data_IF_944161059391
#
_entry.id   IF_944161059391
#
_cell.length_a   1.000
_cell.length_b   1.000
_cell.length_c   1.000
_cell.angle_alpha   90.00
_cell.angle_beta   90.00
_cell.angle_gamma   90.00
#
_symmetry.space_group_name_H-M   'P 1'
#
loop_
_entity.id
_entity.type
_entity.pdbx_description
1 polymer ?
#
# COMPACT_ATOMS: atom_id res chain seq x y z
N UNK A 1 3.46 -15.51 -10.12
CA UNK A 1 3.38 -14.80 -8.66
C UNK A 1 4.25 -14.08 -8.30
N UNK A 2 4.58 -12.51 -8.10
CA UNK A 2 5.65 -11.69 -7.48
C UNK A 2 5.35 -11.07 -6.30
N UNK A 3 6.35 -10.99 -5.28
CA UNK A 3 5.91 -10.15 -4.36
C UNK A 3 6.64 -8.90 -4.10
N UNK A 4 6.34 -7.69 -4.08
CA UNK A 4 7.55 -6.40 -3.35
C UNK A 4 6.99 -6.14 -2.29
N UNK A 5 8.02 -6.14 -1.05
CA UNK A 5 7.59 -5.50 -0.30
C UNK A 5 8.62 -4.35 0.32
N UNK A 6 8.03 -2.97 0.46
CA UNK A 6 8.66 -1.70 0.43
C UNK A 6 8.42 -1.61 1.90
N UNK A 7 9.74 -1.61 3.00
CA UNK A 7 9.57 -1.17 4.32
C UNK A 7 10.02 0.78 4.32
N UNK A 8 9.20 1.74 5.37
CA UNK A 8 9.50 2.95 5.07
C UNK A 8 9.45 2.89 6.96
N UNK A 9 10.32 3.95 7.11
CA UNK A 9 10.48 4.22 8.64
C UNK A 9 9.88 5.67 8.32
N UNK A 10 9.26 5.64 9.56
CA UNK A 10 8.31 6.66 10.29
C UNK A 10 8.66 7.34 10.88
N UNK A 11 8.65 8.59 11.16
CA UNK A 11 8.89 9.51 12.47
C UNK A 11 7.65 10.35 12.11
N UNK A 12 6.43 9.68 12.98
CA UNK A 12 5.44 11.04 13.25
C UNK A 12 5.06 10.80 14.88
N UNK A 13 4.41 11.68 14.95
CA UNK A 13 3.78 12.06 16.49
C UNK A 13 2.09 10.78 16.49
N UNK A 14 1.85 10.59 17.86
CA UNK A 14 0.96 9.56 17.95
C UNK A 14 -0.42 10.13 17.13
N UNK A 15 -0.70 9.38 16.12
CA UNK A 15 -1.98 10.00 15.74
C UNK A 15 -2.93 9.04 15.45
N UNK A 16 -4.49 8.69 15.01
CA UNK A 16 -5.39 7.71 15.23
C UNK A 16 -5.36 7.38 13.25
N UNK A 17 -4.89 8.40 12.81
CA UNK A 17 -5.07 8.90 11.56
C UNK A 17 -4.45 9.18 10.21
N UNK A 18 -4.09 8.44 9.44
CA UNK A 18 -3.06 8.43 8.38
C UNK A 18 -3.42 8.97 6.76
N UNK A 19 -2.86 9.29 5.80
CA UNK A 19 -3.02 9.63 4.79
C UNK A 19 -2.51 8.51 3.73
N UNK A 20 -2.38 7.98 2.93
CA UNK A 20 -1.46 6.97 2.35
C UNK A 20 -1.67 7.61 0.96
N UNK A 21 -0.69 7.93 -0.42
CA UNK A 21 -0.83 7.75 -1.48
C UNK A 21 -0.30 6.68 -1.92
N UNK A 22 -0.70 6.14 -3.01
CA UNK A 22 -0.15 5.11 -4.31
C UNK A 22 -0.14 5.75 -5.65
N UNK A 23 0.74 5.20 -6.05
CA UNK A 23 0.90 5.53 -7.58
C UNK A 23 1.53 4.16 -8.15
N UNK A 24 0.52 3.42 -8.92
CA UNK A 24 1.55 2.38 -9.59
C UNK A 24 1.48 2.37 -10.88
N UNK A 25 2.15 2.20 -11.71
CA UNK A 25 1.88 1.72 -13.14
C UNK A 25 1.91 0.05 -13.66
N UNK A 26 1.13 -0.29 -14.14
CA UNK A 26 0.70 -1.43 -14.20
C UNK A 26 0.50 -2.35 -15.68
N UNK A 27 0.89 -3.33 -16.20
CA UNK A 27 0.01 -3.61 -17.68
C UNK A 27 -1.21 -3.91 -17.42
N UNK A 28 -1.58 -4.55 -16.24
CA UNK A 28 -3.25 -4.97 -15.99
C UNK A 28 -3.43 -4.89 -14.38
N UNK A 29 -3.41 -3.65 -13.86
CA UNK A 29 -3.42 -2.89 -12.12
C UNK A 29 -4.54 -4.38 -11.35
N UNK A 30 -5.36 -5.46 -12.24
CA UNK A 30 -6.21 -6.15 -11.48
C UNK A 30 -5.99 -7.70 -11.26
N UNK A 31 -4.57 -7.69 -11.49
CA UNK A 31 -3.41 -8.41 -11.00
C UNK A 31 -3.51 -8.55 -9.61
N UNK A 32 -3.04 -6.98 -9.20
CA UNK A 32 -2.42 -6.66 -7.77
C UNK A 32 -3.46 -7.26 -6.96
N UNK A 33 -2.65 -7.42 -5.45
CA UNK A 33 -3.51 -7.19 -4.09
C UNK A 33 -2.36 -6.45 -3.59
N UNK A 34 -2.43 -5.58 -2.74
CA UNK A 34 -2.16 -4.49 -1.71
C UNK A 34 -1.80 -4.38 -0.34
N UNK A 35 -1.21 -5.05 0.21
CA UNK A 35 -1.73 -4.58 1.52
C UNK A 35 -0.47 -3.12 2.56
N UNK A 36 -1.09 -3.02 3.23
CA UNK A 36 -0.37 -2.16 3.98
C UNK A 36 -0.12 -2.07 5.60
N UNK A 37 1.18 -2.58 6.13
CA UNK A 37 1.39 -3.01 7.67
C UNK A 37 1.58 -1.86 8.02
N UNK A 38 1.35 -1.42 9.96
CA UNK A 38 1.52 -0.54 10.50
C UNK A 38 2.64 -1.54 11.66
N UNK A 39 3.84 -0.98 12.19
CA UNK A 39 4.54 -1.34 13.11
C UNK A 39 4.54 -2.42 13.97
N UNK A 40 3.12 -2.38 14.53
CA UNK A 40 2.72 -3.41 15.75
C UNK A 40 1.61 -4.31 14.74
N UNK A 41 2.10 -4.33 13.26
CA UNK A 41 2.00 -5.73 12.11
C UNK A 41 0.26 -5.74 12.35
N UNK A 42 -0.58 -4.73 12.89
CA UNK A 42 -1.87 -4.50 12.52
C UNK A 42 -1.85 -4.30 10.64
N UNK A 43 -2.76 -4.66 9.79
CA UNK A 43 -3.19 -3.88 8.35
C UNK A 43 -4.64 -3.61 7.89
N UNK A 44 -3.78 -3.11 7.22
CA UNK A 44 -5.45 -2.68 5.86
C UNK A 44 -4.94 -3.15 4.35
N UNK A 45 -6.17 -3.79 3.94
CA UNK A 45 -5.93 -4.46 2.65
C UNK A 45 -6.48 -3.53 1.89
N UNK A 46 -5.72 -2.10 0.89
CA UNK A 46 -5.73 -1.31 0.07
C UNK A 46 -6.31 -1.56 -0.95
N UNK A 47 -5.98 -2.84 -1.65
CA UNK A 47 -6.41 -3.11 -3.21
C UNK A 47 -6.78 -4.98 -2.92
N UNK A 48 -7.32 -5.74 -3.30
CA UNK A 48 -7.71 -6.64 -3.87
C UNK A 48 -7.46 -7.10 -5.10
N UNK A 49 -6.57 -8.35 -5.13
CA UNK A 49 -7.27 -8.40 -7.42
C UNK A 49 -8.73 -8.58 -8.05
N UNK A 50 -8.75 -8.29 -8.91
CA UNK A 50 -9.65 -8.34 -9.88
C UNK A 50 -9.68 -8.54 -11.33
N UNK A 51 -10.00 -10.07 -11.85
CA UNK A 51 -9.67 -10.09 -13.02
C UNK A 51 -10.75 -9.50 -13.87
N UNK A 52 -11.54 -8.19 -13.48
CA UNK A 52 -12.04 -7.39 -14.74
C UNK A 52 -11.49 -6.41 -14.30
N UNK A 53 -10.66 -5.82 -13.56
CA UNK A 53 -10.03 -4.78 -13.61
C UNK A 53 -9.07 -4.51 -14.68
N UNK A 54 -9.30 -4.12 -15.58
CA UNK A 54 -8.12 -4.16 -16.81
C UNK A 54 -7.09 -2.85 -17.05
N UNK A 55 -8.04 -1.83 -16.73
CA UNK A 55 -6.76 -0.69 -16.23
C UNK A 55 -5.45 -1.02 -15.69
N UNK A 56 -4.42 0.49 -16.14
CA UNK A 56 -3.89 0.46 -16.21
C UNK A 56 -2.45 0.91 -15.32
N UNK A 57 -3.27 2.11 -14.64
CA UNK A 57 -2.79 3.25 -13.42
C UNK A 57 -3.52 2.83 -12.18
N UNK A 58 -2.90 2.71 -11.89
CA UNK A 58 -3.60 2.84 -10.14
C UNK A 58 -3.10 3.79 -8.77
N UNK A 59 -3.32 4.84 -9.24
CA UNK A 59 -3.67 6.26 -8.38
C UNK A 59 -4.63 7.18 -7.35
N UNK A 60 -4.09 6.26 -6.35
CA UNK A 60 -5.30 6.22 -5.06
C UNK A 60 -4.28 7.14 -4.03
N UNK A 61 -5.51 7.55 -3.03
CA UNK A 61 -5.61 7.93 -1.73
C UNK A 61 -6.34 7.14 -0.46
N UNK A 62 -5.91 7.26 0.59
CA UNK A 62 -6.70 6.62 1.63
C UNK A 62 -6.64 7.40 2.89
N UNK A 63 -7.53 7.32 3.16
CA UNK A 63 -7.63 7.77 4.95
C UNK A 63 -7.62 7.09 5.42
N UNK A 64 -6.95 5.96 6.52
CA UNK A 64 -7.22 5.07 7.49
C UNK A 64 -7.31 6.32 8.99
N UNK A 65 -8.22 5.68 9.70
CA UNK A 65 -9.10 6.52 11.04
C UNK A 65 -8.64 5.45 12.03
N UNK A 66 -7.92 4.48 11.75
CA UNK A 66 -7.76 3.13 13.22
C UNK A 66 -6.62 2.44 13.03
N UNK A 67 -5.67 3.93 12.94
CA UNK A 67 -4.54 3.51 13.30
C UNK A 67 -4.17 3.09 14.86
N UNK A 68 -3.77 2.55 15.64
CA UNK A 68 -2.82 2.83 16.27
C UNK A 68 -1.96 3.62 16.94
N UNK A 69 -2.40 4.73 17.68
CA UNK A 69 -1.63 5.94 18.12
C UNK A 69 0.01 5.51 18.59
N UNK A 70 0.02 4.61 18.98
CA UNK A 70 1.43 3.86 19.57
C UNK A 70 2.11 3.36 18.28
N UNK A 71 1.53 3.09 17.39
CA UNK A 71 2.16 2.17 16.14
C UNK A 71 2.13 3.00 14.87
N UNK A 72 2.18 4.53 15.13
CA UNK A 72 2.21 5.90 14.19
C UNK A 72 3.56 5.63 14.09
N UNK A 73 4.64 5.73 14.57
CA UNK A 73 5.91 5.41 14.57
C UNK A 73 6.50 4.17 14.70
N UNK A 74 7.85 4.09 13.58
CA UNK A 74 8.50 3.14 13.92
C UNK A 74 8.25 2.84 11.59
N UNK A 75 8.42 0.95 11.47
CA UNK A 75 8.47 0.85 10.42
C UNK A 75 7.36 0.38 9.63
N UNK A 76 6.77 1.36 8.83
CA UNK A 76 5.75 0.65 7.92
C UNK A 76 6.00 0.14 6.73
N UNK A 77 5.05 -1.13 6.19
CA UNK A 77 5.34 -2.45 5.08
C UNK A 77 4.61 -2.19 4.33
N UNK A 78 4.87 -1.57 2.98
CA UNK A 78 3.81 -1.56 1.70
C UNK A 78 4.11 -2.86 1.21
N UNK A 79 3.11 -3.98 0.83
CA UNK A 79 3.11 -5.43 0.54
C UNK A 79 2.44 -5.38 -0.92
N UNK A 80 2.65 -5.37 -2.03
CA UNK A 80 2.17 -5.81 -3.29
C UNK A 80 2.49 -7.07 -3.77
N UNK A 81 1.74 -7.68 -4.23
CA UNK A 81 1.55 -9.23 -4.81
C UNK A 81 0.69 -8.86 -6.04
N UNK A 82 1.48 -9.36 -7.41
CA UNK A 82 1.20 -9.50 -8.23
C UNK A 82 0.99 -11.27 -8.94
N UNK A 83 -0.21 -11.57 -9.13
CA UNK A 83 -0.73 -12.98 -8.80
C UNK A 83 -0.33 -13.26 -10.34
N UNK A 84 -0.42 -12.30 -11.16
CA UNK A 84 -0.48 -13.56 -12.56
C UNK A 84 0.85 -12.69 -13.18
N UNK A 85 1.41 -13.58 -13.79
CA UNK A 85 3.36 -13.31 -14.03
C UNK A 85 3.15 -12.97 -15.46
N UNK A 86 4.42 -12.45 -15.74
CA UNK A 86 4.27 -12.17 -17.36
C UNK A 86 4.36 -11.44 -17.81
N UNK A 87 3.72 -9.96 -16.81
CA UNK A 87 3.48 -8.15 -17.02
C UNK A 87 4.10 -7.99 -15.81
N UNK A 88 4.50 -6.49 -16.41
CA UNK A 88 5.62 -5.40 -15.84
C UNK A 88 4.58 -4.64 -14.89
N UNK A 89 5.62 -3.77 -14.03
CA UNK A 89 4.72 -2.84 -13.52
C UNK A 89 5.74 -2.00 -12.48
N UNK A 90 5.47 -0.64 -12.30
CA UNK A 90 5.98 0.09 -11.89
C UNK A 90 5.34 0.04 -10.25
N UNK A 91 6.07 1.05 -8.88
CA UNK A 91 5.44 1.56 -8.01
C UNK A 91 6.60 2.79 -8.62
N UNK A 92 5.41 3.90 -8.44
CA UNK A 92 5.90 5.33 -8.79
C UNK A 92 6.08 5.75 -7.37
N UNK A 93 4.83 6.11 -7.03
CA UNK A 93 4.48 6.67 -5.27
C UNK A 93 4.49 5.63 -4.16
N UNK A 94 4.78 5.84 -3.10
CA UNK A 94 4.35 5.68 -2.02
C UNK A 94 4.80 6.73 -0.78
N UNK A 95 3.63 6.94 -0.13
CA UNK A 95 3.88 7.67 0.82
C UNK A 95 2.93 7.75 2.26
N UNK A 96 3.26 8.00 3.56
CA UNK A 96 2.26 7.99 4.55
C UNK A 96 2.31 9.16 5.04
N UNK A 97 1.37 9.79 4.94
CA UNK A 97 1.16 11.37 6.20
C UNK A 97 0.50 11.29 7.16
N UNK A 98 1.08 11.74 8.17
CA UNK A 98 0.15 11.83 9.14
C UNK A 98 0.04 13.49 9.70
N UNK A 99 -1.13 13.35 10.09
CA UNK A 99 -1.52 15.26 11.19
C UNK A 99 -0.53 15.72 11.71
#
# INVERSE_FOLDING_TARGET
MKILTLPIVVSAQQSSTAQVAIDITHEYRGDLSIRLFAPDGSYWVLKQANRYDRGQSYNVQFTLNDVDPSAAEGEWRLEIQDHFGGKLGTLNQFQITFP
#
